data_IF_077734823439
#
_entry.id   IF_077734823439
#
_cell.length_a   1.000
_cell.length_b   1.000
_cell.length_c   1.000
_cell.angle_alpha   90.00
_cell.angle_beta   90.00
_cell.angle_gamma   90.00
#
_symmetry.space_group_name_H-M   'P 1'
#
loop_
_entity.id
_entity.type
_entity.pdbx_description
1 polymer ?
#
# COMPACT_ATOMS: atom_id res chain seq x y z
N UNK A 1 22.79 25.70 24.19
CA UNK A 1 21.57 25.67 24.65
C UNK A 1 20.91 24.05 24.76
N UNK A 2 20.22 24.14 23.55
CA UNK A 2 19.43 23.01 22.61
C UNK A 2 20.53 21.40 23.26
N UNK A 3 21.50 21.20 23.65
CA UNK A 3 21.81 20.63 24.27
C UNK A 3 21.42 20.28 25.74
N UNK A 4 21.49 21.11 26.64
CA UNK A 4 21.12 21.49 28.10
C UNK A 4 18.92 20.96 28.17
N UNK A 5 19.02 21.62 27.02
CA UNK A 5 17.39 21.47 27.22
C UNK A 5 16.80 19.95 26.63
N UNK A 6 17.52 19.17 25.70
CA UNK A 6 17.15 18.26 25.36
C UNK A 6 18.16 16.89 26.25
N UNK A 7 18.71 17.35 27.13
CA UNK A 7 19.04 16.38 28.39
C UNK A 7 18.05 16.37 29.51
N UNK A 8 17.62 17.71 29.81
CA UNK A 8 16.29 18.03 30.48
C UNK A 8 14.81 17.38 30.01
N UNK A 9 14.41 17.99 28.76
CA UNK A 9 13.42 17.52 28.25
C UNK A 9 13.84 16.68 26.77
N UNK A 10 13.73 15.33 27.17
CA UNK A 10 13.68 13.95 26.08
C UNK A 10 12.44 14.24 25.09
N UNK A 11 11.54 14.99 25.47
CA UNK A 11 10.29 15.01 24.57
C UNK A 11 10.76 16.67 24.00
N UNK A 12 11.81 17.48 24.07
CA UNK A 12 11.85 18.33 23.49
C UNK A 12 12.25 17.51 21.62
N UNK A 13 11.49 18.49 20.93
CA UNK A 13 11.30 17.75 19.06
C UNK A 13 12.16 18.98 18.59
N UNK A 14 12.13 20.27 18.57
CA UNK A 14 12.51 21.83 18.42
C UNK A 14 13.04 22.52 19.40
N UNK A 15 13.91 23.22 18.49
CA UNK A 15 14.72 24.61 19.51
C UNK A 15 14.84 24.88 18.58
N UNK A 16 14.55 26.05 18.64
CA UNK A 16 14.91 27.55 17.37
C UNK A 16 14.93 28.76 18.51
N UNK A 17 16.72 29.20 17.99
CA UNK A 17 16.66 30.44 18.43
C UNK A 17 16.11 31.61 17.64
N UNK A 18 15.36 32.43 17.98
CA UNK A 18 14.55 33.37 16.98
C UNK A 18 15.30 34.65 16.81
N UNK A 19 15.91 35.29 18.04
CA UNK A 19 16.13 36.41 18.18
C UNK A 19 17.81 36.63 19.26
N UNK A 20 18.49 37.67 19.25
CA UNK A 20 19.15 37.71 20.16
C UNK A 20 19.22 39.58 20.88
N UNK A 21 19.20 40.08 21.47
CA UNK A 21 19.45 41.42 21.91
C UNK A 21 21.12 41.80 22.47
N UNK A 22 21.21 43.02 21.85
CA UNK A 22 22.57 43.42 22.33
C UNK A 22 23.42 43.17 23.33
N UNK A 23 23.50 42.76 24.05
CA UNK A 23 24.65 42.54 25.61
C UNK A 23 23.69 41.08 25.95
N UNK A 24 22.71 40.24 25.01
CA UNK A 24 22.23 39.13 26.00
C UNK A 24 22.59 37.95 25.00
N UNK A 25 23.01 36.79 25.38
CA UNK A 25 23.20 35.33 24.70
C UNK A 25 21.74 34.22 23.80
N UNK A 26 20.51 35.20 24.45
CA UNK A 26 19.51 34.59 23.44
C UNK A 26 18.37 35.54 24.37
N UNK A 27 17.26 36.16 23.36
CA UNK A 27 16.27 36.59 23.86
C UNK A 27 15.30 36.29 23.66
N UNK A 28 14.82 35.81 22.26
CA UNK A 28 13.64 34.91 21.99
C UNK A 28 14.29 33.28 21.55
N UNK A 29 13.48 32.14 22.30
CA UNK A 29 13.23 30.85 21.71
C UNK A 29 12.07 30.25 21.07
N UNK A 30 11.82 29.53 20.30
CA UNK A 30 10.92 28.74 20.19
C UNK A 30 11.08 27.65 20.63
N UNK A 31 10.43 26.78 21.37
CA UNK A 31 10.13 25.19 22.28
C UNK A 31 9.19 24.59 21.75
N UNK A 32 9.52 23.11 20.56
CA UNK A 32 7.92 22.58 20.50
C UNK A 32 8.29 20.66 21.39
N UNK A 33 7.43 20.83 22.30
CA UNK A 33 7.36 19.53 22.75
C UNK A 33 6.30 18.15 22.45
N UNK A 34 6.37 16.67 22.68
CA UNK A 34 5.40 16.11 23.00
C UNK A 34 4.33 16.20 24.17
N UNK A 35 2.81 15.96 23.77
CA UNK A 35 2.38 16.21 24.82
C UNK A 35 1.84 16.08 25.88
N UNK A 36 2.16 14.84 26.10
CA UNK A 36 1.98 13.76 27.57
C UNK A 36 3.34 14.66 28.11
N UNK A 37 4.07 15.51 27.63
CA UNK A 37 5.44 15.81 28.56
C UNK A 37 6.12 17.00 28.13
N UNK A 38 5.19 17.73 27.70
CA UNK A 38 5.55 19.40 28.23
C UNK A 38 5.51 20.13 29.29
N UNK A 39 7.20 20.37 29.53
CA UNK A 39 7.42 21.29 30.76
C UNK A 39 6.41 22.21 30.32
N UNK A 40 6.28 22.79 31.78
CA UNK A 40 5.52 24.28 32.15
C UNK A 40 6.21 25.24 31.81
N UNK A 41 6.47 26.29 31.88
CA UNK A 41 6.91 27.69 31.52
C UNK A 41 8.18 27.88 32.68
N UNK A 42 7.38 27.69 34.27
CA UNK A 42 8.77 27.27 34.88
C UNK A 42 9.61 26.49 34.46
N UNK A 43 9.62 25.49 34.55
CA UNK A 43 10.59 23.98 34.15
C UNK A 43 11.21 24.60 33.04
N UNK A 44 10.82 25.42 32.24
CA UNK A 44 11.44 25.62 30.97
C UNK A 44 12.64 26.72 31.63
N UNK A 45 12.65 27.72 32.34
CA UNK A 45 13.13 28.73 32.55
C UNK A 45 14.00 28.31 33.53
N UNK A 46 13.88 27.16 35.16
CA UNK A 46 14.78 26.47 35.32
C UNK A 46 15.85 26.10 34.87
N UNK A 47 16.20 25.31 34.05
CA UNK A 47 17.21 24.71 32.89
C UNK A 47 18.10 26.05 32.97
N UNK A 48 17.52 27.22 32.77
CA UNK A 48 18.46 28.08 31.62
C UNK A 48 19.03 28.50 33.18
N UNK A 49 18.49 29.27 34.33
CA UNK A 49 18.87 29.63 35.78
C UNK A 49 19.80 29.14 36.26
N UNK A 50 19.81 27.27 36.53
CA UNK A 50 20.97 26.58 36.43
C UNK A 50 22.10 26.05 36.06
N UNK A 51 21.84 26.31 34.68
CA UNK A 51 23.00 26.26 33.47
C UNK A 51 23.91 27.91 33.72
N UNK A 52 23.29 28.77 33.91
CA UNK A 52 24.23 30.15 33.84
C UNK A 52 23.30 30.81 34.81
N UNK A 53 24.71 31.80 35.95
CA UNK A 53 24.22 31.96 36.84
C UNK A 53 24.25 33.73 36.83
N UNK A 54 24.72 34.00 35.57
CA UNK A 54 24.59 35.62 35.43
C UNK A 54 23.57 36.19 34.31
N UNK A 55 22.75 35.67 34.05
CA UNK A 55 21.85 35.88 32.79
C UNK A 55 20.81 36.46 33.86
N UNK A 56 20.49 37.96 33.33
CA UNK A 56 19.18 38.51 34.40
C UNK A 56 18.06 38.86 33.69
N UNK A 57 17.81 38.91 32.34
CA UNK A 57 16.43 38.52 31.48
C UNK A 57 16.39 37.52 30.67
N UNK A 58 15.18 37.11 30.15
CA UNK A 58 15.09 36.11 29.31
C UNK A 58 13.21 35.97 28.94
N UNK A 59 13.10 36.03 27.93
CA UNK A 59 11.42 36.44 27.27
C UNK A 59 11.39 35.08 25.96
N UNK A 60 10.11 34.53 26.90
CA UNK A 60 9.69 33.38 26.20
C UNK A 60 8.78 33.68 25.62
N UNK A 61 8.26 34.05 24.14
CA UNK A 61 7.14 34.73 23.54
C UNK A 61 6.03 33.54 23.58
N UNK A 62 6.17 32.05 23.01
CA UNK A 62 5.07 31.17 22.44
C UNK A 62 5.63 29.81 23.03
N UNK A 63 4.64 28.76 23.74
CA UNK A 63 4.61 27.67 24.16
C UNK A 63 3.30 27.24 23.53
N UNK A 64 3.91 26.45 22.19
CA UNK A 64 2.39 25.98 21.74
C UNK A 64 1.97 24.82 21.57
N UNK A 65 1.33 23.93 22.36
CA UNK A 65 0.99 22.27 22.30
C UNK A 65 0.24 22.20 20.34
N UNK A 66 0.91 21.23 19.56
CA UNK A 66 0.69 21.25 18.65
C UNK A 66 -0.21 19.76 18.83
N UNK A 67 -1.88 19.84 18.57
CA UNK A 67 -2.60 18.98 18.80
C UNK A 67 -2.31 17.71 17.47
N UNK A 68 -1.39 16.82 17.88
CA UNK A 68 -1.22 15.88 17.15
C UNK A 68 -2.45 15.07 16.59
N UNK A 69 -3.48 15.05 15.31
CA UNK A 69 -4.52 14.04 15.02
C UNK A 69 -4.00 13.11 15.16
N UNK A 70 -4.46 11.74 15.83
CA UNK A 70 -4.17 10.56 16.01
C UNK A 70 -4.21 10.14 14.21
N UNK A 71 -3.18 9.58 13.62
CA UNK A 71 -3.42 8.67 12.44
C UNK A 71 -4.37 8.13 12.04
N UNK A 72 -5.66 8.52 11.00
CA UNK A 72 -6.73 7.87 10.52
C UNK A 72 -6.02 6.62 10.06
N UNK A 73 -6.50 5.32 10.45
CA UNK A 73 -5.85 4.39 9.64
C UNK A 73 -6.97 4.52 8.27
N UNK A 74 -6.54 4.46 7.42
CA UNK A 74 -7.55 4.28 6.21
C UNK A 74 -7.90 3.02 6.78
N UNK A 75 -9.38 2.87 6.06
CA UNK A 75 -9.85 1.58 6.38
C UNK A 75 -9.77 1.11 4.79
N UNK A 76 -9.55 -0.08 4.97
CA UNK A 76 -8.87 -1.28 3.82
C UNK A 76 -9.88 -2.82 3.31
N UNK A 77 -10.09 -2.82 2.26
CA UNK A 77 -10.40 -4.36 1.92
C UNK A 77 -9.43 -5.01 0.96
N UNK A 78 -9.66 -6.49 1.26
CA UNK A 78 -8.72 -6.80 1.06
C UNK A 78 -9.47 -7.83 -0.02
N UNK A 79 -8.94 -8.28 -1.11
CA UNK A 79 -9.65 -9.57 -2.33
C UNK A 79 -8.66 -10.40 -2.15
N UNK A 80 -9.18 -11.48 -2.54
CA UNK A 80 -8.14 -12.74 -3.08
C UNK A 80 -8.14 -13.05 -4.47
N UNK A 81 -6.47 -13.08 -4.38
CA UNK A 81 -6.67 -13.36 -6.14
C UNK A 81 -5.85 -14.81 -6.07
N UNK A 82 -6.58 -15.57 -7.37
CA UNK A 82 -5.59 -16.76 -7.25
C UNK A 82 -5.65 -16.99 -8.15
N UNK A 83 -4.33 -17.95 -8.88
CA UNK A 83 -3.69 -18.64 -10.61
C UNK A 83 -3.05 -19.60 -10.63
N UNK A 84 -3.32 -20.42 -11.34
CA UNK A 84 -2.20 -21.50 -11.56
C UNK A 84 -1.13 -21.07 -12.32
N UNK A 85 0.20 -21.81 -12.11
CA UNK A 85 0.92 -21.57 -13.27
C UNK A 85 0.99 -22.97 -13.65
N UNK A 86 0.29 -23.22 -14.76
CA UNK A 86 0.42 -24.26 -15.57
C UNK A 86 2.28 -24.39 -15.80
N UNK A 87 2.23 -26.13 -15.94
CA UNK A 87 3.66 -26.85 -16.57
C UNK A 87 4.94 -26.26 -15.43
N UNK A 88 4.70 -25.57 -14.76
CA UNK A 88 5.75 -25.26 -13.48
C UNK A 88 5.52 -26.66 -12.28
N UNK A 89 6.64 -26.66 -11.87
CA UNK A 89 7.18 -27.97 -10.58
C UNK A 89 6.51 -27.47 -9.16
N UNK A 90 5.52 -27.92 -8.56
CA UNK A 90 5.60 -27.79 -7.34
C UNK A 90 6.20 -28.31 -6.22
N UNK A 91 6.81 -27.94 -5.40
CA UNK A 91 7.78 -28.49 -4.75
C UNK A 91 7.57 -28.38 -2.85
N UNK A 92 7.62 -29.02 -1.86
CA UNK A 92 7.07 -29.24 -0.58
C UNK A 92 8.12 -28.03 -0.02
N UNK A 93 8.74 -27.28 -0.28
CA UNK A 93 9.43 -25.99 0.03
C UNK A 93 8.63 -25.00 -0.28
N UNK A 94 7.78 -24.81 -1.23
CA UNK A 94 6.49 -23.94 -1.39
C UNK A 94 5.74 -23.62 -0.20
N UNK A 95 5.46 -24.77 0.48
CA UNK A 95 4.44 -24.94 1.73
C UNK A 95 5.62 -24.00 2.97
N UNK A 96 6.60 -23.45 3.23
CA UNK A 96 6.73 -23.08 4.15
C UNK A 96 7.30 -21.96 3.89
N UNK A 97 6.52 -20.46 4.68
CA UNK A 97 6.81 -19.55 4.32
C UNK A 97 8.29 -18.91 4.39
N UNK A 98 9.25 -19.27 5.19
CA UNK A 98 10.54 -19.36 5.45
C UNK A 98 11.64 -19.83 4.55
N UNK A 99 11.04 -20.74 3.81
CA UNK A 99 12.26 -21.36 2.52
C UNK A 99 12.84 -20.56 2.00
N UNK A 100 13.58 -20.48 1.49
CA UNK A 100 13.99 -19.61 0.00
C UNK A 100 13.50 -20.16 -1.21
N UNK A 101 13.28 -21.07 -1.38
CA UNK A 101 11.45 -21.11 -2.48
C UNK A 101 10.66 -20.68 -2.49
N UNK A 102 9.87 -20.45 -0.98
CA UNK A 102 9.39 -19.59 -1.13
C UNK A 102 9.31 -18.66 -0.93
N UNK A 103 10.10 -17.69 -0.66
CA UNK A 103 10.26 -16.23 -0.61
C UNK A 103 10.75 -15.92 -2.33
N UNK A 104 11.61 -16.40 -2.40
CA UNK A 104 11.81 -16.15 -4.26
C UNK A 104 10.53 -16.23 -4.89
N UNK A 105 9.85 -17.14 -5.00
CA UNK A 105 8.72 -17.56 -5.85
C UNK A 105 7.55 -15.85 -5.55
N UNK A 106 7.45 -15.88 -4.10
CA UNK A 106 7.05 -14.59 -3.46
C UNK A 106 6.65 -13.05 -3.93
N UNK A 107 8.56 -13.40 -4.40
CA UNK A 107 9.47 -11.87 -4.69
C UNK A 107 9.03 -11.67 -6.29
N UNK A 108 8.95 -12.95 -6.72
CA UNK A 108 9.31 -13.10 -8.18
C UNK A 108 7.86 -12.56 -8.31
N UNK A 109 6.68 -12.97 -8.31
CA UNK A 109 5.45 -12.52 -8.33
C UNK A 109 5.03 -11.29 -8.39
N UNK A 110 5.53 -11.11 -6.81
CA UNK A 110 5.01 -9.79 -6.85
C UNK A 110 6.00 -8.40 -7.56
N UNK A 111 7.25 -8.45 -7.90
CA UNK A 111 7.96 -7.74 -8.62
C UNK A 111 7.85 -7.98 -9.93
N UNK A 112 7.13 -8.46 -10.47
CA UNK A 112 6.12 -8.92 -11.75
C UNK A 112 4.80 -8.44 -11.77
N UNK A 113 4.07 -8.17 -11.37
CA UNK A 113 2.50 -7.95 -10.59
C UNK A 113 1.80 -7.21 -10.59
N UNK A 114 2.89 -6.61 -9.42
CA UNK A 114 2.30 -5.21 -8.48
C UNK A 114 2.35 -3.87 -8.63
N UNK A 115 3.41 -3.63 -9.65
CA UNK A 115 3.44 -2.53 -10.59
C UNK A 115 2.44 -2.30 -11.84
N UNK A 116 1.83 -3.52 -11.92
CA UNK A 116 1.03 -3.64 -12.83
C UNK A 116 -0.49 -3.17 -12.25
N UNK A 117 -1.03 -3.69 -11.07
CA UNK A 117 -2.36 -3.55 -10.31
C UNK A 117 -1.81 -2.40 -9.67
N UNK A 118 -1.01 -1.85 -9.38
CA UNK A 118 -0.56 -0.55 -8.78
C UNK A 118 -0.91 0.25 -10.05
N UNK A 119 -0.73 0.45 -11.26
CA UNK A 119 -0.68 1.53 -12.83
C UNK A 119 -2.19 1.20 -12.25
N UNK A 120 -2.82 0.07 -12.53
CA UNK A 120 -4.10 -0.12 -13.16
C UNK A 120 -5.23 0.55 -11.85
N UNK A 121 -4.68 0.20 -10.20
CA UNK A 121 -5.58 0.62 -9.50
C UNK A 121 -4.81 1.38 -8.27
N UNK A 122 -5.27 2.81 -8.50
CA UNK A 122 -4.12 4.08 -7.43
C UNK A 122 -4.71 3.83 -6.03
N UNK A 123 -5.78 3.00 -5.51
CA UNK A 123 -6.38 2.03 -4.24
C UNK A 123 -5.55 1.62 -3.82
N UNK A 124 -5.02 1.04 -4.86
CA UNK A 124 -3.76 -0.68 -4.13
C UNK A 124 -3.01 -0.05 -3.04
N UNK A 125 -3.20 -0.79 -1.87
CA UNK A 125 -2.55 -0.50 -0.85
C UNK A 125 -1.40 -1.76 -0.69
N UNK A 126 -1.92 -2.60 -1.19
CA UNK A 126 -0.58 -3.76 -0.38
C UNK A 126 -0.80 -5.01 -1.19
N UNK A 127 0.15 -6.18 -1.69
CA UNK A 127 0.44 -6.79 -2.67
C UNK A 127 0.88 -7.81 -2.07
N UNK A 128 0.17 -8.91 -1.24
CA UNK A 128 0.74 -10.10 -0.33
C UNK A 128 0.71 -11.64 -0.95
N UNK A 129 1.82 -12.46 -1.91
CA UNK A 129 1.44 -13.60 -2.07
C UNK A 129 1.59 -14.30 -0.35
N UNK A 130 0.41 -14.62 -0.50
CA UNK A 130 0.01 -15.65 0.65
C UNK A 130 0.39 -17.34 1.32
N UNK A 131 0.43 -17.52 -0.12
CA UNK A 131 0.55 -19.18 0.10
C UNK A 131 0.56 -19.86 -1.31
N UNK A 132 1.51 -20.84 -1.43
CA UNK A 132 1.39 -21.82 -2.95
C UNK A 132 1.06 -22.92 -1.96
N UNK A 133 0.02 -23.91 -3.16
CA UNK A 133 -0.51 -25.17 -3.35
C UNK A 133 -0.12 -26.07 -4.61
N UNK A 134 -0.46 -27.45 -4.43
CA UNK A 134 -0.44 -28.06 -5.32
C UNK A 134 -1.06 -28.02 -6.67
N UNK A 135 -0.70 -28.67 -7.75
CA UNK A 135 -1.56 -28.32 -9.05
C UNK A 135 -0.35 -27.66 -9.86
N UNK A 136 0.48 -28.02 -10.23
CA UNK A 136 1.46 -27.17 -11.30
C UNK A 136 2.23 -26.63 -10.06
N UNK A 137 1.83 -24.93 -10.09
CA UNK A 137 1.37 -24.78 -8.97
C UNK A 137 0.63 -23.24 -8.32
N UNK A 138 -0.13 -23.55 -7.96
CA UNK A 138 -1.54 -22.80 -7.44
C UNK A 138 -0.90 -20.94 -6.94
N UNK A 139 -0.86 -20.22 -7.00
CA UNK A 139 -0.12 -19.06 -6.25
C UNK A 139 -1.67 -18.00 -5.61
N UNK A 140 -1.51 -17.65 -4.29
CA UNK A 140 -2.95 -17.17 -3.49
C UNK A 140 -1.70 -15.79 -3.07
N UNK A 141 -2.65 -14.91 -3.26
CA UNK A 141 -2.28 -13.53 -3.00
C UNK A 141 -3.76 -12.47 -2.21
N UNK A 142 -3.41 -11.75 -1.61
CA UNK A 142 -4.61 -10.80 -1.07
C UNK A 142 -3.85 -9.18 -1.74
N UNK A 143 -5.02 -9.01 -2.46
CA UNK A 143 -4.84 -7.43 -2.53
C UNK A 143 -5.50 -6.56 -1.58
N UNK A 144 -5.05 -5.45 -1.17
CA UNK A 144 -5.21 -4.66 -0.32
C UNK A 144 -5.49 -3.61 -1.12
N UNK A 145 -7.38 -3.03 -0.49
CA UNK A 145 -7.46 -1.50 -1.54
C UNK A 145 -7.85 -0.73 -0.15
N UNK A 146 -7.49 0.68 -0.53
CA UNK A 146 -8.66 1.68 0.13
C UNK A 146 -9.86 1.18 0.21
N UNK A 147 -10.92 1.33 1.49
CA UNK A 147 -12.36 0.80 1.14
C UNK A 147 -13.03 2.23 0.13
N UNK A 148 -12.43 3.70 0.64
CA UNK A 148 -12.98 4.65 -0.47
C UNK A 148 -13.31 4.39 -1.90
N UNK A 149 -12.44 3.00 -2.57
CA UNK A 149 -12.81 2.31 -3.94
C UNK A 149 -12.10 1.41 -4.34
N UNK A 150 -13.08 0.04 -3.81
CA UNK A 150 -12.55 -1.02 -3.94
C UNK A 150 -12.53 -1.73 -5.37
N UNK A 151 -11.83 -2.27 -6.46
CA UNK A 151 -12.11 -2.50 -8.11
C UNK A 151 -13.47 -3.66 -7.60
N UNK A 152 -14.11 -4.18 -8.97
CA UNK A 152 -14.54 -5.07 -8.92
C UNK A 152 -14.21 -6.20 -9.04
N UNK A 153 -14.09 -7.65 -9.40
CA UNK A 153 -13.54 -8.45 -9.80
C UNK A 153 -13.54 -9.05 -11.08
N UNK A 154 -14.03 -8.40 -12.01
CA UNK A 154 -14.15 -8.42 -13.55
C UNK A 154 -12.93 -7.70 -13.67
N UNK A 155 -12.50 -6.26 -13.29
CA UNK A 155 -11.56 -5.55 -13.47
C UNK A 155 -9.62 -5.96 -13.17
N UNK A 156 -10.07 -6.59 -11.71
CA UNK A 156 -9.15 -7.51 -11.51
C UNK A 156 -8.55 -8.45 -12.22
N UNK A 157 -9.12 -9.03 -12.62
CA UNK A 157 -9.41 -10.26 -14.04
C UNK A 157 -8.64 -9.92 -15.13
N UNK A 158 -9.13 -8.54 -15.32
CA UNK A 158 -8.54 -8.04 -17.18
C UNK A 158 -7.48 -7.57 -16.33
N UNK A 159 -6.80 -6.83 -15.31
CA UNK A 159 -5.40 -6.88 -15.62
C UNK A 159 -4.19 -7.96 -14.99
N UNK A 160 -4.67 -9.12 -14.78
CA UNK A 160 -3.71 -10.08 -14.47
C UNK A 160 -4.02 -10.94 -15.63
N UNK A 161 -5.06 -10.91 -16.80
CA UNK A 161 -5.30 -11.43 -18.34
C UNK A 161 -4.11 -10.32 -19.01
N UNK A 162 -4.52 -9.37 -19.06
CA UNK A 162 -3.62 -8.24 -19.52
C UNK A 162 -1.80 -8.94 -19.26
N UNK A 163 -1.23 -9.09 -17.80
CA UNK A 163 -0.58 -9.27 -17.72
C UNK A 163 0.00 -10.25 -17.82
N UNK A 164 -0.33 -11.95 -18.20
CA UNK A 164 -0.34 -13.11 -19.17
C UNK A 164 0.20 -12.74 -20.30
N UNK A 165 -0.19 -11.46 -21.00
CA UNK A 165 0.20 -11.64 -22.07
C UNK A 165 1.99 -11.05 -22.34
N UNK A 166 2.51 -10.69 -21.27
CA UNK A 166 3.56 -9.30 -21.44
C UNK A 166 4.44 -10.11 -19.96
N UNK A 167 4.15 -10.98 -19.07
CA UNK A 167 4.87 -11.21 -18.10
C UNK A 167 5.46 -13.10 -18.47
N UNK A 168 7.02 -13.26 -18.66
CA UNK A 168 7.40 -14.42 -18.76
C UNK A 168 7.94 -15.08 -17.70
N UNK A 169 8.24 -14.30 -16.67
CA UNK A 169 9.01 -15.05 -15.13
C UNK A 169 8.52 -16.28 -14.95
N UNK A 170 6.62 -16.56 -14.83
CA UNK A 170 6.36 -17.63 -14.68
C UNK A 170 5.09 -17.61 -15.22
N UNK A 171 4.30 -18.90 -15.69
CA UNK A 171 3.13 -18.87 -15.80
C UNK A 171 2.03 -18.29 -15.46
N UNK A 172 1.21 -17.72 -16.24
CA UNK A 172 -0.22 -17.64 -15.91
C UNK A 172 -1.34 -18.18 -16.41
N UNK A 173 -1.55 -19.13 -16.30
CA UNK A 173 -2.94 -19.90 -16.65
C UNK A 173 -4.40 -19.02 -16.64
N UNK A 174 -4.94 -18.44 -17.51
CA UNK A 174 -5.84 -17.06 -17.92
C UNK A 174 -7.12 -17.86 -17.25
N UNK A 175 -7.38 -19.54 -17.91
CA UNK A 175 -8.65 -19.56 -17.15
C UNK A 175 -8.79 -20.29 -16.13
N UNK A 176 -7.75 -20.35 -14.92
CA UNK A 176 -7.59 -20.66 -13.55
C UNK A 176 -8.17 -19.52 -12.67
N UNK A 177 -7.73 -18.65 -13.23
CA UNK A 177 -7.79 -16.80 -12.62
C UNK A 177 -9.35 -16.93 -11.57
N UNK A 178 -8.84 -16.68 -10.20
CA UNK A 178 -10.21 -16.89 -9.50
C UNK A 178 -10.22 -15.56 -8.36
N UNK A 179 -11.25 -14.68 -8.58
CA UNK A 179 -11.25 -13.34 -7.21
C UNK A 179 -12.15 -13.45 -6.20
N UNK A 180 -11.67 -13.93 -5.07
CA UNK A 180 -12.86 -14.28 -3.85
C UNK A 180 -13.30 -15.42 -4.36
N UNK A 181 -12.48 -16.19 -4.82
CA UNK A 181 -13.07 -17.59 -4.89
C UNK A 181 -14.12 -17.96 -5.74
N UNK A 182 -14.68 -16.92 -6.77
CA UNK A 182 -15.13 -16.78 -8.28
C UNK A 182 -14.68 -16.83 -9.50
N UNK A 183 -15.10 -17.78 -10.17
CA UNK A 183 -14.45 -17.61 -11.44
C UNK A 183 -15.08 -16.65 -11.93
N UNK A 184 -14.19 -15.66 -12.72
CA UNK A 184 -14.58 -14.57 -13.45
C UNK A 184 -14.68 -15.03 -15.27
N UNK A 185 -15.28 -15.22 -15.81
CA UNK A 185 -15.00 -15.60 -17.26
C UNK A 185 -15.48 -13.89 -17.71
N UNK A 186 -14.29 -13.57 -18.17
CA UNK A 186 -13.97 -12.90 -19.19
C UNK A 186 -15.01 -12.97 -20.05
N UNK A 187 -15.89 -12.36 -20.02
CA UNK A 187 -17.24 -12.20 -21.08
C UNK A 187 -16.46 -11.28 -22.22
N UNK A 188 -15.69 -12.51 -23.10
CA UNK A 188 -15.66 -12.31 -24.55
C UNK A 188 -16.63 -11.94 -24.76
N UNK A 189 -17.39 -10.44 -25.23
CA UNK A 189 -18.50 -10.07 -25.80
C UNK A 189 -18.28 -11.05 -27.48
N UNK A 190 -18.28 -12.46 -27.48
CA UNK A 190 -18.61 -12.20 -29.28
C UNK A 190 -19.42 -11.30 -29.65
N UNK A 191 -18.90 -10.30 -30.00
CA UNK A 191 -19.38 -9.39 -31.01
C UNK A 191 -19.91 -10.63 -31.99
N UNK A 192 -21.26 -11.58 -31.79
CA UNK A 192 -22.05 -11.79 -32.54
C UNK A 192 -22.45 -10.86 -34.12
N UNK A 193 -20.97 -11.12 -34.98
CA UNK A 193 -21.31 -10.20 -36.43
C UNK A 193 -22.19 -10.08 -36.75
N UNK A 194 -23.52 -9.11 -36.89
CA UNK A 194 -24.54 -9.04 -37.63
C UNK A 194 -24.84 -9.95 -38.82
N UNK A 195 -23.80 -10.28 -39.29
CA UNK A 195 -23.57 -10.88 -40.50
C UNK A 195 -23.26 -12.04 -40.25
N UNK A 196 -23.42 -12.93 -39.06
CA UNK A 196 -23.24 -14.83 -39.29
C UNK A 196 -24.23 -14.79 -38.41
N UNK A 197 -25.43 -13.69 -37.97
CA UNK A 197 -26.41 -13.73 -37.95
C UNK A 197 -27.58 -13.92 -38.65
N UNK A 198 -27.68 -13.12 -39.45
CA UNK A 198 -28.21 -13.25 -41.17
C UNK A 198 -27.78 -14.09 -42.02
N UNK A 199 -26.73 -14.25 -42.27
CA UNK A 199 -26.18 -16.09 -42.70
C UNK A 199 -26.62 -17.18 -42.59
N UNK A 200 -26.99 -17.80 -41.38
CA UNK A 200 -27.69 -18.75 -40.37
C UNK A 200 -28.81 -18.78 -40.78
N UNK A 201 -29.47 -17.68 -40.54
CA UNK A 201 -31.27 -17.22 -40.79
C UNK A 201 -31.66 -17.22 -42.54
N UNK A 202 -30.41 -17.32 -43.36
CA UNK A 202 -30.54 -17.21 -44.81
C UNK A 202 -30.43 -18.55 -44.96
N UNK A 203 -29.73 -19.39 -44.37
CA UNK A 203 -29.08 -20.62 -44.75
C UNK A 203 -30.37 -21.48 -44.09
N UNK A 204 -30.74 -21.22 -43.39
CA UNK A 204 -32.10 -21.94 -42.77
C UNK A 204 -33.43 -21.28 -43.08
N UNK A 205 -33.73 -20.31 -44.03
CA UNK A 205 -34.72 -19.99 -44.81
C UNK A 205 -34.48 -20.54 -46.44
N UNK A 206 -33.14 -21.08 -46.48
CA UNK A 206 -33.40 -21.48 -47.92
C UNK A 206 -33.28 -22.89 -47.69
N UNK A 207 -32.26 -23.50 -46.81
CA UNK A 207 -32.85 -25.49 -46.51
C UNK A 207 -34.70 -24.89 -46.38
N UNK A 208 -34.92 -24.83 -45.83
CA UNK A 208 -36.64 -24.64 -45.44
C UNK A 208 -37.54 -24.30 -47.03
N UNK A 209 -37.20 -23.94 -48.20
CA UNK A 209 -37.84 -23.79 -49.30
C UNK A 209 -37.20 -24.49 -50.58
N UNK A 210 -36.43 -25.88 -49.66
CA UNK A 210 -36.08 -27.38 -50.36
C UNK A 210 -36.51 -28.81 -50.11
N UNK A 211 -37.97 -28.63 -49.04
CA UNK A 211 -38.30 -29.48 -48.84
C UNK A 211 -40.09 -29.23 -49.68
#
# INVERSE_FOLDING_TARGET
LEPLYRNVFPSLRSFTVISFSDGSIVNNIDLEFATASAPNNTQIVDVLVKAVTNITVFVIDKVKPTTQTPPTVEATVTKKLTFRSFGETFTTDLLNPSSAAFKNRAALIKLNLEPLFQRAFPTLRDFIVTSFSNGSIINNMNLKFSAAYVPGNIQITEVLMKAALNVTDFNIETTSILVDDTQVSSGVSHNISLITALSMVLLSWLLSNQQ
#
